data_IF_882278184724
#
_entry.id   IF_882278184724
#
_cell.length_a   1.000
_cell.length_b   1.000
_cell.length_c   1.000
_cell.angle_alpha   90.00
_cell.angle_beta   90.00
_cell.angle_gamma   90.00
#
_symmetry.space_group_name_H-M   'P 1'
#
loop_
_entity.id
_entity.type
_entity.pdbx_description
1 polymer ?
#
# COMPACT_ATOMS: atom_id res chain seq x y z
N UNK A 1 16.07 13.01 1.51
CA UNK A 1 15.48 12.46 2.51
C UNK A 1 14.26 11.89 1.79
N UNK A 2 13.47 12.44 1.02
CA UNK A 2 12.06 12.14 0.82
C UNK A 2 11.86 11.21 -0.49
N UNK A 3 12.72 10.41 -1.06
CA UNK A 3 12.63 9.18 -1.96
C UNK A 3 12.65 8.07 -0.95
N UNK A 4 13.50 8.16 -0.25
CA UNK A 4 13.20 6.94 0.43
C UNK A 4 12.06 6.20 1.49
N UNK A 5 11.41 7.68 2.57
CA UNK A 5 9.69 7.28 2.88
C UNK A 5 8.87 7.03 1.64
N UNK A 6 9.08 7.78 0.62
CA UNK A 6 7.95 7.24 -0.81
C UNK A 6 8.60 5.46 -1.02
N UNK A 7 9.85 5.08 -1.04
CA UNK A 7 10.32 3.66 -1.50
C UNK A 7 9.42 2.85 -0.33
N UNK A 8 9.74 3.22 1.24
CA UNK A 8 9.25 2.34 2.02
C UNK A 8 7.53 2.32 2.10
N UNK A 9 7.32 3.63 1.27
CA UNK A 9 5.24 3.98 1.56
C UNK A 9 5.13 2.19 0.51
N UNK A 10 5.86 2.51 -0.91
CA UNK A 10 5.75 1.29 -1.70
C UNK A 10 5.70 0.42 -1.57
N UNK A 11 6.80 -0.16 -0.78
CA UNK A 11 6.79 -1.37 -0.40
C UNK A 11 6.42 -2.32 0.43
N UNK A 12 5.53 -0.99 1.88
CA UNK A 12 5.01 -1.57 2.88
C UNK A 12 3.62 -1.73 1.93
N UNK A 13 2.81 -0.64 1.01
CA UNK A 13 1.82 -0.52 0.72
C UNK A 13 1.25 -2.05 -0.39
N UNK A 14 2.15 -2.47 -0.84
CA UNK A 14 2.63 -3.89 -1.96
C UNK A 14 2.38 -4.98 -0.97
N UNK A 15 2.78 -5.01 0.14
CA UNK A 15 2.89 -6.26 1.29
C UNK A 15 1.36 -6.28 2.09
N UNK A 16 1.05 -4.93 2.06
CA UNK A 16 0.02 -5.13 3.18
C UNK A 16 -1.42 -5.33 1.79
N UNK A 17 -1.44 -4.42 0.48
CA UNK A 17 -2.29 -4.91 -0.43
C UNK A 17 -2.29 -6.51 -0.75
N UNK A 18 -1.61 -7.05 -0.87
CA UNK A 18 -1.32 -8.21 -1.25
C UNK A 18 -1.80 -9.09 0.03
N UNK A 19 -1.43 -8.89 1.13
CA UNK A 19 -1.95 -9.77 2.17
C UNK A 19 -3.43 -9.67 2.42
N UNK A 20 -3.86 -7.94 2.33
CA UNK A 20 -5.79 -8.08 2.33
C UNK A 20 -6.30 -8.26 1.04
N UNK A 21 -5.56 -8.53 -0.29
CA UNK A 21 -6.10 -9.17 -1.33
C UNK A 21 -6.43 -10.38 -1.46
N UNK A 22 -5.56 -11.10 -0.66
CA UNK A 22 -5.61 -12.44 -0.67
C UNK A 22 -6.46 -13.14 0.49
N UNK A 23 -6.38 -12.53 1.71
CA UNK A 23 -7.65 -12.43 2.28
C UNK A 23 -8.86 -12.37 2.10
N UNK A 24 -9.25 -11.51 1.79
CA UNK A 24 -10.59 -11.35 1.26
C UNK A 24 -11.15 -12.29 0.06
N UNK A 25 -10.17 -12.11 -1.17
CA UNK A 25 -10.10 -13.51 -1.98
C UNK A 25 -10.93 -14.68 -1.71
N UNK A 26 -9.54 -15.27 0.12
CA UNK A 26 -10.06 -16.51 -0.05
C UNK A 26 -11.23 -15.89 0.55
N UNK A 27 -12.42 -15.40 1.37
CA UNK A 27 -13.25 -15.48 2.20
C UNK A 27 -14.42 -15.28 0.77
N UNK A 28 -14.16 -14.33 -0.34
CA UNK A 28 -14.63 -14.12 -1.46
C UNK A 28 -14.93 -15.44 -2.85
N UNK A 29 -14.12 -16.33 -2.33
CA UNK A 29 -13.99 -17.42 -3.38
C UNK A 29 -13.17 -16.70 -4.32
N UNK A 30 -12.62 -15.63 -5.06
CA UNK A 30 -11.66 -15.24 -6.16
C UNK A 30 -10.48 -14.13 -5.96
N UNK A 31 -10.36 -15.51 -5.47
CA UNK A 31 -8.62 -15.45 -4.83
C UNK A 31 -7.69 -14.49 -6.00
N UNK A 32 -7.56 -14.74 -7.18
CA UNK A 32 -6.95 -14.25 -8.51
C UNK A 32 -7.54 -12.66 -8.55
N UNK A 33 -8.80 -12.28 -8.49
CA UNK A 33 -9.25 -11.39 -8.74
C UNK A 33 -8.65 -10.25 -8.03
N UNK A 34 -9.13 -10.76 -6.52
CA UNK A 34 -8.56 -9.47 -5.76
C UNK A 34 -7.11 -9.57 -5.24
N UNK A 35 -6.17 -10.64 -5.79
CA UNK A 35 -4.82 -10.40 -5.69
C UNK A 35 -3.99 -9.45 -6.97
N UNK A 36 -5.21 -10.13 -8.02
CA UNK A 36 -4.31 -8.90 -8.96
C UNK A 36 -4.87 -7.28 -8.87
N UNK A 37 -6.15 -7.40 -8.04
CA UNK A 37 -6.65 -5.55 -7.82
C UNK A 37 -5.59 -5.04 -6.71
N UNK A 38 -5.37 -5.79 -5.98
CA UNK A 38 -4.38 -5.45 -4.54
C UNK A 38 -2.97 -4.92 -5.16
N UNK A 39 -2.39 -5.76 -6.41
CA UNK A 39 -1.38 -5.48 -6.89
C UNK A 39 -1.17 -3.94 -7.64
N UNK A 40 -2.34 -3.37 -8.34
CA UNK A 40 -2.47 -2.72 -8.90
C UNK A 40 -2.94 -1.37 -7.72
N UNK A 41 -3.54 -1.63 -6.51
CA UNK A 41 -3.87 -0.44 -5.98
C UNK A 41 -2.90 -0.37 -4.39
N UNK A 42 -2.21 -1.65 -4.18
CA UNK A 42 -1.12 -1.55 -2.81
C UNK A 42 -0.35 -0.44 -2.81
N UNK A 43 0.78 -0.35 -4.15
CA UNK A 43 1.65 0.62 -4.49
C UNK A 43 1.16 1.78 -4.16
N UNK A 44 -0.36 2.46 -4.75
CA UNK A 44 -0.94 3.43 -5.11
C UNK A 44 -1.02 3.75 -3.65
N UNK A 45 -1.92 3.36 -2.86
CA UNK A 45 -1.87 3.62 -1.16
C UNK A 45 -0.83 3.36 -0.29
N UNK A 46 0.08 2.52 -1.25
CA UNK A 46 1.56 3.09 -0.04
C UNK A 46 2.14 4.44 -0.09
N UNK A 47 1.98 4.86 -1.46
CA UNK A 47 2.46 6.34 -2.16
C UNK A 47 1.40 7.41 -1.21
N UNK A 48 0.58 7.27 -1.38
CA UNK A 48 -0.97 8.26 -0.55
C UNK A 48 0.03 8.12 0.85
N UNK A 49 -0.03 7.35 1.43
CA UNK A 49 0.31 6.80 2.97
C UNK A 49 1.83 7.75 3.47
N UNK A 50 2.69 7.52 2.53
CA UNK A 50 3.72 8.00 2.82
C UNK A 50 4.16 9.52 2.23
N UNK A 51 3.26 9.93 1.23
CA UNK A 51 3.13 11.68 1.59
C UNK A 51 1.90 12.46 2.59
N UNK A 52 1.62 11.54 3.15
CA UNK A 52 0.27 12.16 4.19
C UNK A 52 1.12 12.24 5.42
N UNK A 53 2.16 10.56 5.29
CA UNK A 53 2.95 10.96 6.72
C UNK A 53 4.17 11.78 6.63
N UNK A 54 4.80 12.06 5.25
CA UNK A 54 5.58 12.85 5.31
C UNK A 54 5.47 14.21 5.57
N UNK A 55 3.93 14.53 4.98
CA UNK A 55 3.49 15.90 5.64
C UNK A 55 3.55 16.38 6.64
N UNK A 56 2.62 15.19 7.62
CA UNK A 56 2.50 15.00 8.98
C UNK A 56 3.81 15.56 9.26
N UNK A 57 4.91 15.03 9.38
CA UNK A 57 6.10 14.90 10.18
C UNK A 57 7.16 16.06 9.75
N UNK A 58 6.74 17.02 8.85
CA UNK A 58 7.07 18.39 8.53
C UNK A 58 6.59 19.16 9.21
N UNK A 59 5.31 18.87 9.36
CA UNK A 59 4.32 20.03 10.10
C UNK A 59 5.00 20.28 11.91
N UNK A 60 5.79 18.64 12.38
CA UNK A 60 6.15 18.32 13.67
C UNK A 60 7.76 19.53 13.50
N UNK A 61 8.31 19.84 12.18
CA UNK A 61 9.53 20.33 12.73
C UNK A 61 9.73 22.01 12.02
#
# INVERSE_FOLDING_TARGET
MKIKLIGIGVVLGAILGVTVGSVIGAVTGDVSFWVSMSVAFGPALGIIVAIIYGNIKKDEE
#
